data_IF_314347294163
#
_entry.id   IF_314347294163
#
_cell.length_a   1.000
_cell.length_b   1.000
_cell.length_c   1.000
_cell.angle_alpha   90.00
_cell.angle_beta   90.00
_cell.angle_gamma   90.00
#
_symmetry.space_group_name_H-M   'P 1'
#
loop_
_entity.id
_entity.type
_entity.pdbx_description
1 polymer ?
#
# COMPACT_ATOMS: atom_id res chain seq x y z
N UNK A 1 -5.02 -24.22 45.64
CA UNK A 1 -5.13 -22.38 45.90
C UNK A 1 -4.12 -21.85 44.83
N UNK A 2 -4.45 -20.78 43.92
CA UNK A 2 -4.12 -20.11 42.69
C UNK A 2 -3.77 -20.59 41.51
N UNK A 3 -4.58 -20.67 40.79
CA UNK A 3 -4.65 -20.36 39.24
C UNK A 3 -3.88 -19.15 38.78
N UNK A 4 -2.81 -19.07 37.59
CA UNK A 4 -2.57 -17.97 36.66
C UNK A 4 -1.54 -18.58 35.31
N UNK A 5 -1.96 -18.03 34.43
CA UNK A 5 -2.94 -17.29 33.84
C UNK A 5 -2.45 -17.46 31.96
N UNK A 6 -2.78 -18.41 31.26
CA UNK A 6 -2.42 -18.04 29.72
C UNK A 6 -2.58 -16.53 29.14
N UNK A 7 -1.50 -15.68 28.44
CA UNK A 7 -1.56 -14.71 27.85
C UNK A 7 -0.77 -14.39 26.93
N UNK A 8 -1.37 -14.68 25.50
CA UNK A 8 -0.80 -14.92 24.19
C UNK A 8 -1.42 -13.20 24.10
N UNK A 9 -0.51 -12.17 23.67
CA UNK A 9 -1.20 -11.10 22.76
C UNK A 9 0.29 -11.01 21.96
N UNK A 10 0.73 -10.60 20.66
CA UNK A 10 1.46 -9.93 20.01
C UNK A 10 1.89 -8.55 20.18
N UNK A 11 3.17 -8.07 19.93
CA UNK A 11 3.55 -7.05 20.23
C UNK A 11 2.53 -5.87 19.58
N UNK A 12 3.39 -4.18 19.74
CA UNK A 12 2.23 -3.32 20.18
C UNK A 12 1.54 -2.58 18.85
N UNK A 13 0.33 -2.78 18.65
CA UNK A 13 0.05 -1.76 18.17
C UNK A 13 0.39 -0.04 17.72
N UNK A 14 0.80 0.51 16.82
CA UNK A 14 1.17 1.37 16.51
C UNK A 14 -0.13 1.76 15.55
N UNK A 15 -1.19 2.19 16.83
CA UNK A 15 -2.08 2.98 15.93
C UNK A 15 -2.21 3.97 16.92
N UNK A 16 -2.00 5.61 16.41
CA UNK A 16 -2.18 6.93 17.41
C UNK A 16 -3.34 7.56 16.20
N UNK A 17 -4.72 7.54 16.95
CA UNK A 17 -6.00 8.17 16.65
C UNK A 17 -5.22 9.50 16.32
N UNK A 18 -5.37 10.52 15.60
CA UNK A 18 -5.80 11.85 15.46
C UNK A 18 -6.32 12.22 14.25
N UNK A 19 -7.50 12.74 14.66
CA UNK A 19 -8.30 13.48 13.38
C UNK A 19 -9.04 13.15 12.10
N UNK A 20 -10.23 13.25 12.29
CA UNK A 20 -11.27 12.78 11.09
C UNK A 20 -10.41 14.31 10.20
N UNK A 21 -9.33 13.77 9.47
CA UNK A 21 -9.12 14.07 7.82
C UNK A 21 -9.60 13.85 6.88
N UNK A 22 -10.30 13.79 6.07
CA UNK A 22 -10.57 12.93 4.37
C UNK A 22 -9.27 12.74 4.51
N UNK A 23 -8.81 11.22 4.70
CA UNK A 23 -7.43 10.92 4.71
C UNK A 23 -7.38 11.23 3.28
N UNK A 24 -6.19 12.20 3.00
CA UNK A 24 -5.91 12.39 1.49
C UNK A 24 -5.83 11.28 0.75
N UNK A 25 -6.55 10.64 -0.63
CA UNK A 25 -6.22 9.40 -1.19
C UNK A 25 -4.50 9.30 -0.95
N UNK A 26 -3.72 10.31 -1.34
CA UNK A 26 -2.35 9.97 -1.33
C UNK A 26 -1.50 9.60 -0.08
N UNK A 27 -1.98 10.08 0.73
CA UNK A 27 -1.80 9.50 2.62
C UNK A 27 -1.85 7.87 2.34
N UNK A 28 -3.33 7.77 2.24
CA UNK A 28 -3.76 5.84 2.09
C UNK A 28 -2.80 5.30 1.49
N UNK A 29 -2.44 5.71 -0.09
CA UNK A 29 -1.65 5.00 -0.84
C UNK A 29 -0.17 4.87 -0.56
N UNK A 30 0.18 6.08 0.08
CA UNK A 30 1.59 6.42 1.10
C UNK A 30 2.14 4.86 2.31
N UNK A 31 0.38 5.22 2.76
CA UNK A 31 0.82 4.09 4.10
C UNK A 31 0.92 2.91 3.79
N UNK A 32 -0.28 2.34 2.80
CA UNK A 32 -0.11 0.93 1.92
C UNK A 32 0.97 0.61 1.65
N UNK A 33 1.81 1.66 1.01
CA UNK A 33 3.19 1.49 0.35
C UNK A 33 4.01 1.07 1.44
N UNK A 34 4.21 1.69 2.16
CA UNK A 34 4.96 1.52 3.79
C UNK A 34 4.91 0.23 4.04
N UNK A 35 3.27 -0.15 4.50
CA UNK A 35 3.15 -1.57 5.16
C UNK A 35 4.14 -2.15 3.80
N UNK A 36 3.89 -2.44 3.13
CA UNK A 36 4.23 -3.45 2.27
C UNK A 36 5.83 -3.34 2.13
N UNK A 37 6.46 -2.06 2.22
CA UNK A 37 8.22 -2.38 3.03
C UNK A 37 8.67 -3.03 4.18
N UNK A 38 7.46 -2.46 5.13
CA UNK A 38 7.85 -3.08 6.52
C UNK A 38 7.48 -4.48 6.72
N UNK A 39 6.11 -5.04 5.80
CA UNK A 39 6.09 -6.52 6.02
C UNK A 39 7.18 -7.29 5.37
N UNK A 40 7.99 -7.90 6.37
CA UNK A 40 8.73 -8.94 6.72
C UNK A 40 8.98 -10.36 6.44
N UNK A 41 7.56 -10.42 5.71
CA UNK A 41 6.69 -12.16 5.67
C UNK A 41 7.18 -12.71 4.17
N UNK A 42 8.07 -11.64 3.86
CA UNK A 42 8.44 -12.04 1.96
C UNK A 42 9.00 -11.60 1.61
N UNK A 43 9.70 -12.07 0.39
CA UNK A 43 11.07 -11.48 -0.59
C UNK A 43 9.80 -10.17 -1.61
N UNK A 44 8.72 -10.66 -1.96
CA UNK A 44 7.66 -10.05 -3.14
C UNK A 44 6.58 -9.56 -1.96
N UNK A 45 6.11 -8.06 -2.01
CA UNK A 45 4.80 -8.15 -1.50
C UNK A 45 4.03 -7.00 -2.95
N UNK A 46 2.60 -7.97 -2.93
CA UNK A 46 2.05 -7.59 -3.80
C UNK A 46 0.76 -7.31 -3.54
N UNK A 47 -0.03 -6.01 -4.46
CA UNK A 47 -1.01 -4.84 -4.03
C UNK A 47 -1.64 -4.49 -5.26
N UNK A 48 -3.12 -5.26 -5.52
CA UNK A 48 -3.79 -4.09 -6.83
C UNK A 48 -4.50 -2.78 -5.80
N UNK A 49 -4.64 -2.32 -6.74
CA UNK A 49 -5.11 -0.65 -6.36
C UNK A 49 -6.51 -1.06 -7.75
N UNK A 50 -7.69 -0.28 -6.98
CA UNK A 50 -8.93 -0.54 -7.86
C UNK A 50 -9.68 1.10 -7.46
N UNK A 51 -10.87 1.19 -8.35
CA UNK A 51 -11.48 2.17 -8.18
C UNK A 51 -13.21 1.88 -8.88
N UNK A 52 -13.78 2.19 -8.13
CA UNK A 52 -15.33 1.42 -8.58
C UNK A 52 -15.22 -0.16 -9.12
N UNK A 53 -14.35 -0.68 -8.09
CA UNK A 53 -14.47 -2.41 -8.40
C UNK A 53 -13.37 -3.00 -9.95
N UNK A 54 -12.87 -1.77 -10.40
CA UNK A 54 -11.83 -1.99 -11.49
C UNK A 54 -10.51 -1.93 -11.18
N UNK A 55 -9.83 -3.17 -11.28
CA UNK A 55 -8.35 -3.28 -11.29
C UNK A 55 -7.59 -1.91 -11.87
N UNK A 56 -7.26 -1.07 -11.54
CA UNK A 56 -6.29 -0.06 -12.10
C UNK A 56 -4.91 -0.53 -12.34
N UNK A 57 -4.14 -0.62 -11.18
CA UNK A 57 -3.15 -1.13 -11.57
C UNK A 57 -2.81 -2.18 -9.87
N UNK A 58 -0.76 -2.48 -10.33
CA UNK A 58 -0.65 -3.56 -9.33
C UNK A 58 0.51 -2.89 -9.20
N UNK A 59 0.62 -2.91 -7.74
CA UNK A 59 2.11 -2.48 -7.35
C UNK A 59 2.64 -3.73 -6.64
N UNK A 60 3.98 -4.15 -6.83
CA UNK A 60 4.91 -5.23 -6.10
C UNK A 60 5.99 -4.73 -5.65
N UNK A 61 6.12 -4.68 -4.24
CA UNK A 61 7.62 -4.10 -3.72
C UNK A 61 8.49 -5.65 -3.80
N UNK A 62 9.84 -5.24 -4.30
CA UNK A 62 11.16 -6.40 -4.30
C UNK A 62 11.64 -5.73 -3.19
N UNK A 63 11.83 -6.93 -2.04
CA UNK A 63 12.95 -6.24 -0.80
C UNK A 63 14.17 -6.29 -0.79
N UNK A 64 14.58 -7.59 -2.14
CA UNK A 64 15.98 -7.39 -2.44
C UNK A 64 16.59 -6.01 -3.47
N UNK A 65 15.72 -5.75 -3.68
CA UNK A 65 16.40 -4.28 -4.38
C UNK A 65 15.49 -2.83 -4.19
N UNK A 66 14.89 -2.90 -3.72
CA UNK A 66 14.08 -1.57 -2.86
C UNK A 66 13.32 -0.68 -3.71
N UNK A 67 12.56 -1.62 -4.39
CA UNK A 67 11.92 -1.14 -5.44
C UNK A 67 10.33 -1.32 -5.56
N UNK A 68 9.81 -0.49 -6.09
CA UNK A 68 8.48 -0.94 -6.16
C UNK A 68 7.88 -0.78 -8.20
N UNK A 69 7.57 -2.12 -8.16
CA UNK A 69 7.48 -2.48 -9.55
C UNK A 69 6.21 -1.82 -9.55
N UNK A 70 5.55 -1.12 -10.22
CA UNK A 70 4.16 -0.59 -10.35
C UNK A 70 3.64 -1.16 -11.78
N UNK A 71 2.51 -1.71 -12.48
CA UNK A 71 1.58 -2.13 -13.13
C UNK A 71 0.40 -1.60 -13.35
N UNK A 72 0.51 -0.60 -14.76
CA UNK A 72 -1.14 -0.37 -14.71
C UNK A 72 -1.86 -0.92 -15.85
N UNK A 73 -2.82 -1.22 -16.01
CA UNK A 73 -3.82 -2.78 -16.80
C UNK A 73 -4.14 -1.88 -18.02
N UNK A 74 -4.17 -0.46 -17.90
CA UNK A 74 -4.93 0.12 -19.72
C UNK A 74 -4.23 1.73 -19.58
N UNK A 75 -3.82 1.63 -20.58
CA UNK A 75 -2.82 1.28 -21.13
C UNK A 75 -2.07 0.11 -20.16
N UNK A 76 -1.43 -1.23 -21.16
CA UNK A 76 -0.82 -1.73 -20.47
C UNK A 76 0.52 -1.08 -20.16
N UNK A 77 1.18 -1.02 -19.12
CA UNK A 77 2.22 0.19 -18.78
C UNK A 77 3.44 -0.50 -17.37
N UNK A 78 4.50 -0.23 -17.94
CA UNK A 78 5.20 -1.32 -16.63
C UNK A 78 6.00 -0.21 -16.41
N UNK A 79 6.20 0.51 -14.69
CA UNK A 79 7.13 1.26 -14.43
C UNK A 79 8.25 0.48 -13.20
N UNK A 80 9.65 1.16 -12.69
CA UNK A 80 10.01 0.77 -11.55
C UNK A 80 10.71 1.87 -10.99
N UNK A 81 9.97 2.07 -9.81
CA UNK A 81 11.04 2.92 -9.02
C UNK A 81 11.32 2.59 -7.85
N UNK A 82 12.39 3.71 -7.17
CA UNK A 82 13.03 3.56 -5.92
C UNK A 82 12.48 4.48 -4.65
N UNK A 83 12.13 5.44 -5.32
CA UNK A 83 11.73 6.54 -4.52
C UNK A 83 9.91 5.88 -4.24
N UNK A 84 9.73 5.76 -3.09
CA UNK A 84 7.92 5.70 -2.28
C UNK A 84 7.00 6.58 -2.60
N UNK A 85 7.62 8.36 -2.99
CA UNK A 85 6.69 9.18 -2.90
C UNK A 85 6.17 9.27 -4.85
N UNK A 86 7.52 8.83 -5.69
CA UNK A 86 6.96 8.74 -7.00
C UNK A 86 6.44 7.80 -7.54
N UNK A 87 6.45 6.17 -6.88
CA UNK A 87 5.65 5.38 -6.61
C UNK A 87 3.52 6.09 -6.44
N UNK A 88 4.01 6.76 -5.42
CA UNK A 88 2.71 6.75 -4.45
C UNK A 88 1.80 7.92 -5.54
N UNK A 89 2.46 9.04 -6.49
CA UNK A 89 2.17 9.54 -7.32
C UNK A 89 1.60 9.09 -8.54
N UNK A 90 2.31 8.10 -9.19
CA UNK A 90 1.86 7.23 -10.32
C UNK A 90 0.39 6.81 -9.88
N UNK A 91 0.40 5.91 -8.54
CA UNK A 91 -1.08 5.34 -7.77
C UNK A 91 -1.98 6.31 -8.30
N UNK A 92 -1.50 7.54 -7.27
CA UNK A 92 -3.00 8.62 -7.60
C UNK A 92 -3.27 8.94 -8.67
N UNK A 93 -2.09 9.42 -9.34
CA UNK A 93 -2.60 9.80 -10.81
C UNK A 93 -3.69 8.82 -11.56
N UNK A 94 -3.40 7.61 -11.60
CA UNK A 94 -3.46 6.29 -12.07
C UNK A 94 -5.55 6.02 -12.18
N UNK A 95 -5.20 6.39 -10.44
CA UNK A 95 -7.11 6.25 -9.67
C UNK A 95 -8.06 7.34 -10.18
N UNK A 96 -7.02 8.55 -10.47
CA UNK A 96 -7.76 9.97 -10.50
C UNK A 96 -7.92 10.15 -12.00
N UNK A 97 -7.58 9.54 -12.78
CA UNK A 97 -7.36 9.52 -14.30
C UNK A 97 -8.73 8.76 -14.45
N UNK A 98 -8.46 7.49 -13.80
CA UNK A 98 -9.96 6.73 -13.88
C UNK A 98 -11.44 7.26 -13.83
N UNK A 99 -11.02 8.02 -12.24
CA UNK A 99 -12.16 8.70 -11.79
C UNK A 99 -12.91 9.60 -12.58
N UNK A 100 -11.96 10.35 -13.37
CA UNK A 100 -12.15 11.47 -13.76
C UNK A 100 -12.39 11.27 -15.51
N UNK A 101 -12.70 9.53 -16.18
CA UNK A 101 -12.20 9.67 -17.26
C UNK A 101 -14.29 9.16 -17.61
N UNK A 102 -15.04 9.05 -16.83
CA UNK A 102 -15.99 8.61 -16.68
C UNK A 102 -17.05 9.89 -15.79
#
# INVERSE_FOLDING_TARGET
>A
MRINGRGMFSGPFCLRRIRRVEESTLLQIIRRLNAMRCDTSGKRQRRVFEQFGVPVCEVTYVRASDEFIFVRFRPQERFCFDSIDLAAIEIYDSLYELRHTF
#
